data_IF_836429068411
#
_entry.id   IF_836429068411
#
_cell.length_a   1.000
_cell.length_b   1.000
_cell.length_c   1.000
_cell.angle_alpha   90.00
_cell.angle_beta   90.00
_cell.angle_gamma   90.00
#
_symmetry.space_group_name_H-M   'P 1'
#
loop_
_entity.id
_entity.type
_entity.pdbx_description
1 polymer ?
#
# COMPACT_ATOMS: atom_id res chain seq x y z
N UNK A 1 -35.31 -1.99 -7.75
CA UNK A 1 -34.55 -1.67 -6.26
C UNK A 1 -32.87 -0.61 -6.86
N UNK A 2 -33.25 0.95 -6.58
CA UNK A 2 -32.16 1.48 -6.82
C UNK A 2 -31.10 1.13 -5.43
N UNK A 3 -29.93 0.32 -5.66
CA UNK A 3 -29.04 -0.12 -4.88
C UNK A 3 -28.73 1.41 -3.95
N UNK A 4 -28.03 1.54 -2.97
CA UNK A 4 -27.74 2.70 -1.71
C UNK A 4 -26.91 3.60 -2.63
N UNK A 5 -27.32 4.69 -2.79
CA UNK A 5 -26.54 5.58 -3.36
C UNK A 5 -25.35 6.20 -2.85
N UNK A 6 -24.11 5.41 -3.17
CA UNK A 6 -23.09 5.86 -2.75
C UNK A 6 -22.50 5.44 -1.62
N UNK A 7 -20.81 5.46 -1.48
CA UNK A 7 -20.33 5.31 -0.65
C UNK A 7 -21.04 5.90 0.90
N UNK A 8 -20.83 5.41 2.28
CA UNK A 8 -20.93 5.92 3.45
C UNK A 8 -19.75 6.83 3.61
N UNK A 9 -19.89 7.98 4.63
CA UNK A 9 -18.95 9.22 4.36
C UNK A 9 -17.64 8.19 5.47
N UNK A 10 -17.51 7.27 6.27
CA UNK A 10 -16.49 6.76 7.04
C UNK A 10 -15.94 5.71 5.67
N UNK A 11 -16.75 5.29 4.81
CA UNK A 11 -16.23 4.14 3.75
C UNK A 11 -15.09 4.81 3.04
N UNK A 12 -16.00 6.39 2.28
CA UNK A 12 -15.09 7.27 1.53
C UNK A 12 -13.75 7.53 2.11
N UNK A 13 -13.80 7.69 3.45
CA UNK A 13 -12.45 8.31 4.47
C UNK A 13 -11.66 6.95 4.39
N UNK A 14 -11.59 5.35 4.39
CA UNK A 14 -11.00 4.86 4.07
C UNK A 14 -10.30 4.75 3.21
N UNK A 15 -11.06 4.35 1.50
CA UNK A 15 -11.05 4.93 0.38
C UNK A 15 -9.69 5.62 0.46
N UNK A 16 -9.95 6.97 0.73
CA UNK A 16 -9.19 8.19 0.02
C UNK A 16 -7.91 7.81 1.25
N UNK A 17 -7.78 7.46 2.83
CA UNK A 17 -6.72 7.13 3.44
C UNK A 17 -5.77 5.65 2.61
N UNK A 18 -6.47 4.86 2.45
CA UNK A 18 -5.85 3.96 1.30
C UNK A 18 -5.34 3.93 -0.02
N UNK A 19 -5.85 5.36 -0.55
CA UNK A 19 -4.52 5.75 -1.61
C UNK A 19 -3.73 6.74 -1.70
N UNK A 20 -4.25 7.46 -0.37
CA UNK A 20 -2.96 8.26 0.45
C UNK A 20 -1.68 7.47 0.41
N UNK A 21 -1.95 6.39 1.34
CA UNK A 21 -0.89 5.70 1.84
C UNK A 21 -0.04 4.60 0.47
N UNK A 22 -1.03 4.56 -0.68
CA UNK A 22 -0.33 3.88 -1.85
C UNK A 22 -0.03 4.86 -2.61
N UNK A 23 -0.20 5.93 -2.81
CA UNK A 23 0.74 7.35 -3.44
C UNK A 23 1.72 7.09 -2.65
N UNK A 24 1.86 7.27 -1.31
CA UNK A 24 2.81 7.43 -0.14
C UNK A 24 4.10 6.93 -0.59
N UNK A 25 3.16 5.58 -0.32
CA UNK A 25 4.39 3.51 -0.91
C UNK A 25 5.20 4.19 -1.73
N UNK A 26 4.20 4.30 -2.89
CA UNK A 26 4.90 4.10 -4.62
C UNK A 26 6.13 5.21 -5.02
N UNK A 27 5.43 6.75 -4.09
CA UNK A 27 6.20 7.53 -3.90
C UNK A 27 7.89 7.49 -3.24
N UNK A 28 7.98 7.20 -2.28
CA UNK A 28 8.95 6.72 -1.04
C UNK A 28 10.07 5.25 -2.32
N UNK A 29 9.07 4.24 -2.56
CA UNK A 29 9.67 3.15 -3.44
C UNK A 29 10.28 3.92 -5.05
N UNK A 30 9.76 5.10 -5.76
CA UNK A 30 10.71 5.42 -6.36
C UNK A 30 11.98 6.46 -5.68
N UNK A 31 11.97 7.25 -4.76
CA UNK A 31 13.34 7.43 -4.49
C UNK A 31 14.01 6.40 -4.31
N UNK A 32 13.90 4.91 -3.72
CA UNK A 32 14.70 4.05 -3.09
C UNK A 32 15.01 3.17 -4.61
N UNK A 33 14.33 3.38 -5.48
CA UNK A 33 14.85 3.02 -7.12
C UNK A 33 15.81 3.76 -7.61
N UNK A 34 15.50 4.80 -7.51
CA UNK A 34 16.67 6.22 -8.14
C UNK A 34 17.78 5.79 -7.40
N UNK A 35 17.93 5.33 -6.31
CA UNK A 35 19.45 5.30 -5.32
C UNK A 35 19.49 6.45 -4.43
N UNK A 36 18.07 7.03 -3.96
CA UNK A 36 18.02 8.49 -3.08
C UNK A 36 18.97 7.83 -1.55
N UNK A 37 18.76 6.63 -1.43
CA UNK A 37 19.53 6.56 -0.01
C UNK A 37 20.78 5.36 -0.20
N UNK A 38 21.62 5.80 -1.59
CA UNK A 38 22.52 4.85 -1.86
C UNK A 38 23.85 5.12 -0.54
N UNK A 39 23.59 6.14 -0.17
CA UNK A 39 24.81 7.18 0.57
C UNK A 39 24.54 6.23 1.84
N UNK A 40 23.61 6.01 2.49
CA UNK A 40 22.67 5.48 3.43
C UNK A 40 23.30 4.29 4.10
N UNK A 41 23.40 4.18 5.60
CA UNK A 41 23.46 3.22 5.92
C UNK A 41 22.96 2.33 5.56
N UNK A 42 22.83 0.73 5.87
CA UNK A 42 22.43 -0.24 5.56
C UNK A 42 21.20 -0.49 6.71
N UNK A 43 21.19 0.12 7.35
CA UNK A 43 20.56 -0.03 9.09
C UNK A 43 19.55 1.35 8.64
N UNK A 44 20.18 2.50 7.83
CA UNK A 44 19.21 3.72 7.90
C UNK A 44 18.03 3.09 6.59
N UNK A 45 18.78 2.59 5.73
CA UNK A 45 17.87 2.39 4.44
C UNK A 45 16.80 1.37 4.53
N UNK A 46 17.00 0.36 5.76
CA UNK A 46 16.12 -0.64 6.59
C UNK A 46 14.90 0.16 6.99
N UNK A 47 15.62 0.78 7.85
CA UNK A 47 14.29 1.89 8.51
C UNK A 47 13.31 2.63 7.40
N UNK A 48 14.24 3.36 6.56
CA UNK A 48 13.44 3.77 6.03
C UNK A 48 12.66 2.60 4.35
N UNK A 49 13.11 2.10 4.36
CA UNK A 49 12.16 0.96 3.64
C UNK A 49 11.00 0.63 4.76
N UNK A 50 11.10 0.28 5.90
CA UNK A 50 10.69 -0.40 7.16
C UNK A 50 9.01 0.69 7.02
N UNK A 51 9.35 1.89 7.20
CA UNK A 51 8.90 2.83 7.81
C UNK A 51 7.99 3.62 6.48
N UNK A 52 8.52 4.14 5.65
CA UNK A 52 8.39 4.51 4.36
C UNK A 52 7.44 4.00 2.90
N UNK A 53 7.86 2.53 3.04
CA UNK A 53 7.17 2.04 1.53
C UNK A 53 6.54 0.40 2.87
N UNK A 54 7.01 0.20 3.34
CA UNK A 54 6.46 -1.34 4.18
C UNK A 54 5.05 -1.37 4.53
N UNK A 55 5.41 -0.84 5.89
CA UNK A 55 4.29 -0.06 6.69
C UNK A 55 3.08 0.18 6.29
N UNK A 56 3.15 1.53 5.75
CA UNK A 56 2.41 2.56 4.72
C UNK A 56 1.33 1.86 3.55
N UNK A 57 2.10 0.53 2.93
CA UNK A 57 1.95 -0.48 2.02
C UNK A 57 0.98 -1.16 2.99
N UNK A 58 1.22 -1.78 3.89
CA UNK A 58 0.83 -2.79 4.74
C UNK A 58 -0.83 -2.35 5.38
N UNK A 59 -0.67 -0.82 5.91
CA UNK A 59 -1.71 -0.17 6.49
C UNK A 59 -2.81 -0.11 5.74
N UNK A 60 -2.44 0.83 4.39
CA UNK A 60 -2.90 1.04 3.42
C UNK A 60 -3.84 0.15 2.60
N UNK A 61 -3.26 -1.22 2.41
CA UNK A 61 -4.11 -2.85 1.98
C UNK A 61 -5.05 -2.98 3.27
N UNK A 62 -4.63 -3.41 4.40
CA UNK A 62 -5.68 -3.28 5.48
C UNK A 62 -7.06 -2.50 5.96
N UNK A 63 -6.55 -0.86 5.32
CA UNK A 63 -7.46 0.28 5.14
C UNK A 63 -8.68 0.33 4.05
N UNK A 64 -7.88 -0.60 2.78
CA UNK A 64 -8.55 -0.20 1.73
C UNK A 64 -9.38 -1.51 1.90
N UNK A 65 -8.91 -2.99 2.08
CA UNK A 65 -9.81 -3.69 2.49
C UNK A 65 -10.66 -3.57 3.82
N UNK A 66 -11.41 -3.33 4.71
CA UNK A 66 -12.13 -2.63 5.42
C UNK A 66 -13.06 -1.76 4.83
N UNK A 67 -12.94 -1.34 3.69
CA UNK A 67 -13.57 -0.44 2.79
C UNK A 67 -14.47 -1.12 1.92
N UNK A 68 -13.94 -2.17 1.85
CA UNK A 68 -15.07 -3.38 0.57
C UNK A 68 -16.47 -3.35 1.11
N UNK A 69 -17.57 -3.81 1.00
CA UNK A 69 -18.83 -3.91 1.70
C UNK A 69 -18.95 -5.36 0.68
N UNK A 70 -18.61 -6.55 1.24
CA UNK A 70 -19.30 -7.51 0.87
C UNK A 70 -21.12 -7.86 0.24
N UNK A 71 -21.55 -7.18 0.53
CA UNK A 71 -23.36 -7.38 0.53
C UNK A 71 -23.48 -6.17 -0.67
N UNK A 72 -22.86 -5.25 -0.90
CA UNK A 72 -23.15 -4.16 -2.18
C UNK A 72 -22.02 -4.04 -3.30
N UNK A 73 -21.98 -3.61 -4.12
CA UNK A 73 -21.09 -3.30 -5.49
C UNK A 73 -20.59 -2.02 -4.69
N UNK A 74 -19.36 -2.44 -5.02
CA UNK A 74 -18.35 -1.75 -3.94
C UNK A 74 -18.05 -0.92 -5.73
N UNK A 75 -17.81 0.25 -5.69
CA UNK A 75 -16.97 1.41 -6.57
C UNK A 75 -15.55 1.05 -7.10
N UNK A 76 -15.62 1.71 -8.30
CA UNK A 76 -14.00 1.09 -8.63
C UNK A 76 -12.90 1.77 -8.32
N UNK A 77 -13.07 2.74 -7.31
CA UNK A 77 -11.87 3.18 -7.00
C UNK A 77 -11.71 2.74 -5.54
N UNK A 78 -12.75 1.80 -4.70
CA UNK A 78 -12.42 0.68 -3.54
C UNK A 78 -11.59 -0.35 -4.42
N UNK A 79 -11.95 -0.63 -5.17
CA UNK A 79 -10.89 -2.14 -6.34
C UNK A 79 -9.49 -1.55 -6.32
N UNK A 80 -9.11 -0.24 -7.17
CA UNK A 80 -8.44 0.30 -7.23
C UNK A 80 -7.04 0.65 -5.99
N UNK A 81 -7.70 1.07 -4.69
CA UNK A 81 -6.94 1.44 -3.77
C UNK A 81 -6.72 -0.01 -3.49
N UNK A 82 -7.42 -1.26 -3.05
CA UNK A 82 -7.26 -2.83 -2.69
C UNK A 82 -5.82 -3.02 -3.72
N UNK A 83 -6.11 -3.33 -4.71
CA UNK A 83 -5.30 -3.50 -5.87
C UNK A 83 -3.82 -3.16 -5.36
N UNK A 84 -4.06 -1.62 -6.10
CA UNK A 84 -2.61 -1.00 -5.56
C UNK A 84 -1.59 -1.49 -4.31
N UNK A 85 -2.11 -1.01 -3.23
CA UNK A 85 -1.34 -1.83 -2.47
C UNK A 85 -1.33 -3.34 -1.91
N UNK A 86 -1.89 -3.94 -2.25
CA UNK A 86 -2.09 -5.47 -2.71
C UNK A 86 -0.73 -6.05 -3.32
N UNK A 87 -0.34 -5.11 -4.74
CA UNK A 87 0.39 -4.91 -5.77
C UNK A 87 1.86 -4.58 -5.47
N UNK A 88 1.64 -3.35 -4.42
CA UNK A 88 3.09 -3.10 -3.30
C UNK A 88 3.91 -3.92 -2.43
N UNK A 89 2.70 -4.76 -1.92
CA UNK A 89 2.77 -5.62 -0.90
C UNK A 89 3.38 -6.46 -1.35
N UNK A 90 2.70 -7.10 -2.32
CA UNK A 90 3.06 -8.47 -2.75
C UNK A 90 4.80 -8.47 -3.06
N UNK A 91 5.44 -6.92 -3.82
CA UNK A 91 6.27 -6.54 -4.90
C UNK A 91 7.17 -6.73 -3.48
N UNK A 92 7.20 -6.05 -2.29
CA UNK A 92 7.89 -5.80 -1.03
C UNK A 92 8.02 -7.21 -0.40
N UNK A 93 7.11 -7.94 -0.36
CA UNK A 93 7.25 -9.33 0.13
C UNK A 93 8.12 -10.31 -0.45
N UNK A 94 7.96 -9.97 -1.74
CA UNK A 94 8.87 -10.78 -2.57
C UNK A 94 10.71 -10.73 -2.61
N UNK A 95 10.81 -9.08 -2.51
CA UNK A 95 11.56 -8.65 -2.18
C UNK A 95 12.48 -9.21 -0.84
N UNK A 96 11.68 -8.99 0.18
CA UNK A 96 12.23 -9.46 1.43
C UNK A 96 12.61 -10.55 1.39
N UNK A 97 11.63 -11.39 0.74
CA UNK A 97 11.70 -12.70 0.75
C UNK A 97 12.98 -13.44 -0.51
N UNK A 98 13.16 -12.50 -1.32
CA UNK A 98 14.73 -12.62 -2.62
C UNK A 98 16.10 -12.30 -2.01
N UNK A 99 15.76 -11.07 -1.18
CA UNK A 99 16.88 -10.98 -0.36
C UNK A 99 17.20 -12.13 0.89
N UNK A 100 16.41 -12.43 1.66
CA UNK A 100 17.00 -13.58 2.42
C UNK A 100 17.27 -14.90 1.96
N UNK A 101 17.12 -15.20 0.80
CA UNK A 101 17.39 -16.13 0.07
C UNK A 101 18.89 -16.12 -0.69
N UNK A 102 19.33 -14.90 -1.08
CA UNK A 102 20.20 -14.83 -1.72
C UNK A 102 21.65 -14.48 -0.85
N UNK A 103 20.83 -14.18 0.47
CA UNK A 103 22.05 -14.03 1.77
C UNK A 103 22.54 -14.87 2.63
N UNK A 104 21.39 -16.01 2.30
CA UNK A 104 21.82 -17.33 3.25
C UNK A 104 22.51 -18.39 2.69
#
# INVERSE_FOLDING_TARGET
MKGPTGLSSSRKTLVIVGLLLAIWSTAATGLMVTGYFAESSEAAAGLAFSFLIFFPALIGFAVSLSAQERRLQNPALVWVAVTWNTLLLIGFVALIVIGNLSNG
#
